data_IF_741356094391
#
_entry.id   IF_741356094391
#
_cell.length_a   1.000
_cell.length_b   1.000
_cell.length_c   1.000
_cell.angle_alpha   90.00
_cell.angle_beta   90.00
_cell.angle_gamma   90.00
#
_symmetry.space_group_name_H-M   'P 1'
#
loop_
_entity.id
_entity.type
_entity.pdbx_description
1 polymer ?
#
# COMPACT_ATOMS: atom_id res chain seq x y z
N UNK A 1 21.33 3.28 16.14
CA UNK A 1 20.88 3.65 14.74
C UNK A 1 20.76 1.85 14.33
N UNK A 2 22.22 1.58 14.50
CA UNK A 2 23.01 0.22 13.59
C UNK A 2 21.43 -0.57 14.68
N UNK A 3 21.16 -0.96 15.53
CA UNK A 3 20.18 -1.68 16.72
C UNK A 3 19.01 -1.62 16.37
N UNK A 4 18.14 -0.60 15.24
CA UNK A 4 16.80 -0.22 14.94
C UNK A 4 17.24 -1.03 13.61
N UNK A 5 18.08 -0.90 12.83
CA UNK A 5 18.31 -1.26 11.23
C UNK A 5 18.02 -2.44 11.36
N UNK A 6 18.84 -3.52 12.23
CA UNK A 6 18.85 -4.81 12.46
C UNK A 6 17.50 -5.24 13.05
N UNK A 7 16.95 -4.84 13.64
CA UNK A 7 15.35 -4.93 13.98
C UNK A 7 14.17 -4.98 12.77
N UNK A 8 14.70 -4.04 12.64
CA UNK A 8 13.63 -3.79 11.07
C UNK A 8 14.10 -4.81 10.04
N UNK A 9 15.37 -5.21 9.96
CA UNK A 9 15.86 -6.88 9.07
C UNK A 9 15.41 -7.89 9.54
N UNK A 10 15.32 -8.28 10.81
CA UNK A 10 14.85 -9.35 11.04
C UNK A 10 13.33 -9.71 11.11
N UNK A 11 12.53 -8.67 11.63
CA UNK A 11 10.97 -8.31 11.32
C UNK A 11 10.61 -8.74 9.80
N UNK A 12 11.38 -8.12 9.03
CA UNK A 12 11.40 -8.16 7.68
C UNK A 12 11.24 -9.35 7.10
N UNK A 13 13.04 -9.94 7.33
CA UNK A 13 12.52 -11.76 7.27
C UNK A 13 11.75 -12.59 7.51
N UNK A 14 11.05 -12.56 8.88
CA UNK A 14 10.23 -12.56 9.08
C UNK A 14 8.88 -12.92 8.34
N UNK A 15 8.44 -11.96 7.91
CA UNK A 15 7.58 -11.28 7.37
C UNK A 15 7.43 -11.60 5.99
N UNK A 16 8.78 -11.91 5.42
CA UNK A 16 8.55 -12.24 3.58
C UNK A 16 7.72 -12.68 3.10
N UNK A 17 7.59 -14.18 3.91
CA UNK A 17 6.45 -15.07 3.02
C UNK A 17 5.46 -14.55 2.46
N UNK A 18 4.74 -13.76 4.02
CA UNK A 18 3.66 -13.58 4.15
C UNK A 18 3.19 -12.08 3.06
N UNK A 19 4.48 -11.23 3.15
CA UNK A 19 4.41 -10.08 1.73
C UNK A 19 4.45 -10.66 1.10
N UNK A 20 4.83 -11.82 0.82
CA UNK A 20 4.79 -12.41 -0.86
C UNK A 20 3.43 -13.00 -1.13
N UNK A 21 2.63 -13.38 -0.05
CA UNK A 21 1.12 -14.01 -0.47
C UNK A 21 0.36 -12.96 -0.41
N UNK A 22 0.68 -12.21 0.42
CA UNK A 22 -0.43 -10.35 0.29
C UNK A 22 0.10 -10.21 -1.29
N UNK A 23 1.23 -9.69 -2.08
CA UNK A 23 0.84 -9.61 -3.32
C UNK A 23 0.52 -10.75 -4.05
N UNK A 24 0.90 -11.73 -4.10
CA UNK A 24 0.24 -12.62 -5.27
C UNK A 24 -1.12 -13.01 -4.86
N UNK A 25 -2.21 -12.55 -3.65
CA UNK A 25 -3.62 -12.36 -3.22
C UNK A 25 -3.99 -10.87 -4.06
N UNK A 26 -3.42 -9.94 -4.04
CA UNK A 26 -3.50 -8.87 -5.20
C UNK A 26 -3.42 -8.98 -6.39
N UNK A 27 -2.22 -9.52 -6.82
CA UNK A 27 -1.89 -9.81 -8.23
C UNK A 27 -3.10 -10.91 -9.25
N UNK A 28 -3.78 -12.23 -8.41
CA UNK A 28 -4.88 -12.58 -8.72
C UNK A 28 -6.21 -12.01 -8.91
N UNK A 29 -6.68 -11.02 -8.15
CA UNK A 29 -7.82 -10.08 -7.67
C UNK A 29 -7.55 -8.52 -8.12
N UNK A 30 -7.26 -8.64 -9.86
CA UNK A 30 -6.75 -7.36 -10.16
C UNK A 30 -7.86 -6.61 -10.65
N UNK A 31 -8.40 -4.90 -10.08
CA UNK A 31 -9.55 -4.34 -9.95
C UNK A 31 -8.69 -3.25 -10.82
N UNK A 32 -9.73 -2.53 -11.52
CA UNK A 32 -9.15 -1.40 -12.45
C UNK A 32 -9.53 -0.64 -11.85
N UNK A 33 -8.87 1.39 -12.70
CA UNK A 33 -8.46 2.20 -11.63
C UNK A 33 -10.16 2.82 -11.32
N UNK A 34 -10.13 3.32 -9.90
CA UNK A 34 -11.40 3.56 -9.07
C UNK A 34 -12.22 2.70 -8.88
N UNK A 35 -12.19 0.89 -9.10
CA UNK A 35 -12.93 0.25 -8.85
C UNK A 35 -12.16 -0.19 -7.99
N UNK A 36 -11.21 -0.07 -7.05
CA UNK A 36 -10.30 -1.00 -6.59
C UNK A 36 -11.18 -1.39 -5.15
N UNK A 37 -12.21 -1.78 -4.55
CA UNK A 37 -12.93 -1.81 -3.69
C UNK A 37 -12.86 -2.86 -2.98
N UNK A 38 -12.86 -4.56 -3.23
CA UNK A 38 -12.04 -5.57 -2.97
C UNK A 38 -10.58 -5.35 -2.30
N UNK A 39 -9.97 -4.81 -3.07
CA UNK A 39 -8.61 -4.51 -2.93
C UNK A 39 -8.12 -3.52 -1.83
N UNK A 40 -8.98 -2.78 -1.53
CA UNK A 40 -9.12 -1.69 -0.64
C UNK A 40 -9.36 -2.59 0.72
N UNK A 41 -10.71 -3.38 0.65
CA UNK A 41 -10.78 -4.23 1.67
C UNK A 41 -10.11 -5.07 2.52
N UNK A 42 -9.45 -5.59 1.31
CA UNK A 42 -8.22 -6.80 1.82
C UNK A 42 -7.34 -6.16 2.74
N UNK A 43 -6.87 -4.81 1.84
CA UNK A 43 -6.12 -3.93 2.72
C UNK A 43 -6.50 -3.79 4.22
N UNK A 44 -7.86 -3.28 4.27
CA UNK A 44 -8.66 -3.19 5.20
C UNK A 44 -8.39 -4.05 6.47
N UNK A 45 -8.51 -4.91 5.88
CA UNK A 45 -9.06 -6.51 7.06
C UNK A 45 -7.33 -6.53 7.30
N UNK A 46 -6.51 -7.10 6.66
CA UNK A 46 -5.23 -7.05 7.19
C UNK A 46 -4.65 -5.75 8.35
N UNK A 47 -5.00 -5.10 8.18
CA UNK A 47 -4.04 -3.45 8.85
C UNK A 47 -5.09 -4.09 10.48
N UNK A 48 -6.76 -4.07 10.20
CA UNK A 48 -7.62 -4.21 11.38
C UNK A 48 -7.00 -5.39 12.14
N UNK A 49 -6.84 -6.90 10.83
CA UNK A 49 -6.75 -7.72 12.33
C UNK A 49 -5.37 -7.89 12.94
N UNK A 50 -4.42 -6.44 12.49
CA UNK A 50 -2.94 -6.44 13.66
C UNK A 50 -3.46 -5.27 14.32
N UNK A 51 -4.58 -4.96 14.30
CA UNK A 51 -4.51 -3.51 15.35
C UNK A 51 -4.28 -2.49 14.95
N UNK A 52 -4.09 -2.34 13.24
CA UNK A 52 -3.77 -0.92 13.01
C UNK A 52 -4.99 -0.21 12.72
N UNK A 53 -5.05 1.34 12.91
CA UNK A 53 -6.11 2.10 12.57
C UNK A 53 -5.82 2.62 11.49
N UNK A 54 -6.90 2.59 10.75
CA UNK A 54 -7.76 3.10 9.12
C UNK A 54 -8.32 4.91 9.42
N UNK A 55 -8.09 5.12 8.79
CA UNK A 55 -9.23 6.36 8.31
C UNK A 55 -9.60 6.27 6.92
N UNK A 56 -11.33 5.76 6.80
CA UNK A 56 -12.23 5.91 5.85
C UNK A 56 -12.98 7.14 5.19
N UNK A 57 -12.50 8.48 6.01
CA UNK A 57 -13.01 9.43 5.48
C UNK A 57 -13.24 9.84 3.55
N UNK A 58 -11.16 9.19 3.68
CA UNK A 58 -11.13 9.76 1.69
C UNK A 58 -11.52 8.86 0.62
N UNK A 59 -12.64 7.96 1.28
CA UNK A 59 -13.22 6.95 -0.01
C UNK A 59 -13.23 5.48 0.23
N UNK A 60 -13.72 4.58 -0.33
CA UNK A 60 -14.08 3.04 0.06
C UNK A 60 -12.80 2.45 -0.56
N UNK A 61 -12.27 2.88 -1.56
CA UNK A 61 -11.54 2.36 -2.47
C UNK A 61 -9.85 3.02 -2.18
N UNK A 62 -9.98 4.01 -0.92
CA UNK A 62 -8.76 4.70 -0.23
C UNK A 62 -8.83 4.52 0.75
N UNK A 63 -7.21 3.42 1.14
CA UNK A 63 -6.84 3.24 2.77
C UNK A 63 -5.34 3.92 3.09
N UNK A 64 -6.11 4.81 4.54
CA UNK A 64 -5.15 5.51 5.13
C UNK A 64 -4.64 5.01 6.24
N UNK A 65 -3.15 4.33 6.39
CA UNK A 65 -3.41 3.41 7.77
C UNK A 65 -2.38 5.08 8.88
N UNK A 66 -2.65 4.85 9.91
CA UNK A 66 -2.48 5.58 10.68
C UNK A 66 -1.20 5.54 11.40
N UNK A 67 0.05 5.74 11.84
CA UNK A 67 0.98 5.90 12.80
C UNK A 67 1.28 6.73 13.92
N UNK A 68 1.80 6.61 15.22
CA UNK A 68 2.32 7.95 16.01
C UNK A 68 1.47 8.88 16.25
N UNK A 69 1.82 9.70 16.84
CA UNK A 69 1.04 11.00 17.36
C UNK A 69 2.02 11.96 17.43
N UNK A 70 1.31 13.18 16.62
CA UNK A 70 2.18 14.46 17.07
C UNK A 70 3.49 14.71 16.22
N UNK A 71 4.46 15.68 16.17
CA UNK A 71 5.67 16.16 15.40
C UNK A 71 5.38 16.38 13.72
N UNK A 72 6.46 16.19 12.92
CA UNK A 72 5.90 16.14 11.92
C UNK A 72 5.53 14.84 11.04
N UNK A 73 4.44 15.06 10.17
CA UNK A 73 4.10 13.77 9.27
C UNK A 73 4.60 13.57 8.22
N UNK A 74 5.43 12.04 8.63
CA UNK A 74 5.67 11.45 6.80
C UNK A 74 4.74 10.80 6.54
N UNK A 75 4.54 10.68 5.23
CA UNK A 75 3.77 9.61 4.27
C UNK A 75 4.14 8.54 3.76
N UNK A 76 3.82 7.40 3.53
CA UNK A 76 4.49 6.30 2.39
C UNK A 76 3.34 6.04 1.72
N UNK A 77 3.36 6.08 0.49
CA UNK A 77 2.51 5.79 -0.79
C UNK A 77 2.80 4.48 -1.10
N UNK A 78 1.98 3.91 -1.85
CA UNK A 78 1.23 2.86 -3.05
C UNK A 78 0.13 2.95 -3.74
N UNK A 79 0.20 2.42 -4.65
CA UNK A 79 -0.84 2.39 -5.72
C UNK A 79 -1.27 0.66 -5.55
N UNK A 80 -2.90 0.77 -5.66
CA UNK A 80 -3.30 -0.70 -5.95
C UNK A 80 -4.21 -0.96 -7.13
N UNK A 81 -4.36 0.05 -7.92
CA UNK A 81 -5.29 -0.25 -9.10
C UNK A 81 -4.32 -0.82 -10.40
N UNK A 82 -4.80 -1.92 -11.21
CA UNK A 82 -4.92 -2.36 -12.39
C UNK A 82 -4.92 -1.99 -14.14
N UNK A 83 -4.49 -2.17 -14.42
CA UNK A 83 -4.31 -2.01 -16.11
C UNK A 83 -5.26 -2.82 -16.84
N UNK A 84 -6.21 -3.01 -17.82
CA UNK A 84 -7.03 -3.25 -18.80
C UNK A 84 -6.23 -4.16 -19.95
N UNK A 85 -5.46 -5.14 -19.11
CA UNK A 85 -4.40 -5.97 -20.05
C UNK A 85 -4.87 -7.43 -19.64
N UNK A 86 -4.75 -8.31 -21.18
CA UNK A 86 -5.06 -9.80 -20.73
C UNK A 86 -3.43 -10.13 -20.02
N UNK A 87 -3.46 -10.87 -19.03
CA UNK A 87 -2.18 -11.67 -18.70
C UNK A 87 -1.70 -12.65 -19.45
N UNK A 88 -0.66 -12.80 -20.16
CA UNK A 88 -0.27 -13.85 -20.68
C UNK A 88 0.47 -15.24 -20.23
N UNK A 89 1.07 -14.74 -18.84
CA UNK A 89 1.99 -15.58 -18.21
C UNK A 89 1.35 -16.86 -17.93
N UNK A 90 1.57 -17.65 -17.96
CA UNK A 90 1.29 -18.61 -17.00
C UNK A 90 1.80 -19.06 -15.37
N UNK A 91 1.31 -18.39 -14.87
CA UNK A 91 1.85 -18.55 -12.82
C UNK A 91 0.21 -19.01 -12.19
N UNK A 92 1.03 -19.74 -11.43
CA UNK A 92 0.50 -20.22 -9.95
C UNK A 92 -0.56 -18.91 -9.53
N UNK A 93 -0.11 -17.93 -10.18
CA UNK A 93 -1.36 -16.74 -8.82
C UNK A 93 -1.50 -15.74 -10.02
N UNK A 94 -1.73 -15.92 -11.18
CA UNK A 94 -2.49 -15.42 -12.39
C UNK A 94 -3.47 -14.46 -12.17
N UNK A 95 -3.84 -13.71 -12.52
CA UNK A 95 -4.83 -13.28 -12.48
C UNK A 95 -6.33 -13.94 -12.98
N UNK A 96 -7.60 -13.80 -11.96
CA UNK A 96 -8.57 -14.49 -11.65
C UNK A 96 -9.51 -13.38 -13.11
N UNK A 97 -9.48 -12.53 -13.29
CA UNK A 97 -9.88 -11.44 -13.66
C UNK A 97 -9.51 -11.33 -15.25
N UNK A 98 -10.29 -11.71 -15.97
CA UNK A 98 -9.88 -11.81 -17.66
C UNK A 98 -10.27 -10.19 -18.23
N UNK A 99 -9.05 -10.12 -18.80
CA UNK A 99 -8.70 -8.64 -19.43
C UNK A 99 -8.30 -7.77 -18.27
N UNK A 100 -8.21 -8.09 -16.61
CA UNK A 100 -7.44 -7.04 -16.25
C UNK A 100 -5.78 -8.11 -15.50
N UNK A 101 -4.86 -6.89 -15.56
CA UNK A 101 -3.40 -7.57 -14.83
C UNK A 101 -3.38 -6.31 -14.06
N UNK A 102 -2.31 -7.14 -13.26
CA UNK A 102 -1.03 -5.62 -12.40
C UNK A 102 0.05 -5.88 -13.09
N UNK A 103 -0.05 -5.08 -14.38
CA UNK A 103 0.98 -5.03 -15.54
C UNK A 103 1.90 -4.04 -14.87
N UNK A 104 1.58 -3.46 -14.31
CA UNK A 104 2.63 -1.88 -13.54
C UNK A 104 3.27 -2.25 -12.46
N UNK A 105 3.12 -3.77 -11.76
CA UNK A 105 3.53 -4.12 -10.51
C UNK A 105 3.40 -3.23 -9.21
N UNK A 106 1.40 -2.63 -9.33
CA UNK A 106 1.03 -1.85 -7.86
C UNK A 106 0.57 -3.25 -6.92
N UNK A 107 0.36 -4.03 -7.29
CA UNK A 107 0.64 -5.51 -6.53
C UNK A 107 1.68 -5.41 -5.55
N UNK A 108 2.93 -5.43 -5.95
CA UNK A 108 4.32 -5.61 -5.29
C UNK A 108 4.27 -4.34 -4.60
N UNK A 109 3.67 -2.78 -5.07
CA UNK A 109 3.68 -1.68 -4.08
C UNK A 109 3.14 -1.62 -3.37
N UNK A 110 1.79 -2.05 -2.98
CA UNK A 110 0.99 -2.18 -2.40
C UNK A 110 0.66 -3.30 -0.55
N UNK A 111 1.29 -4.92 -1.70
CA UNK A 111 2.56 -5.85 -0.85
C UNK A 111 3.51 -5.21 0.20
N UNK A 112 4.62 -4.38 -0.92
CA UNK A 112 5.32 -3.65 -0.27
C UNK A 112 4.96 -2.84 1.41
N UNK A 113 4.06 -1.91 1.13
CA UNK A 113 3.49 -1.00 1.87
C UNK A 113 2.28 -1.93 3.15
N UNK A 114 2.28 -2.73 2.66
CA UNK A 114 1.14 -3.74 3.82
C UNK A 114 2.67 -4.00 5.02
N UNK A 115 3.50 -4.87 4.27
CA UNK A 115 4.63 -5.21 4.97
C UNK A 115 5.26 -4.34 6.22
N UNK A 116 5.28 -3.20 4.97
CA UNK A 116 5.74 -1.93 5.79
C UNK A 116 4.88 -1.49 7.26
N UNK A 117 3.52 -1.55 7.06
CA UNK A 117 2.24 -1.55 8.37
C UNK A 117 2.91 -2.48 9.40
N UNK A 118 3.28 -4.09 8.88
CA UNK A 118 3.06 -4.68 9.91
C UNK A 118 4.30 -4.26 10.58
N UNK A 119 5.35 -4.20 9.82
CA UNK A 119 6.49 -4.04 10.68
C UNK A 119 6.68 -2.68 11.67
N UNK A 120 6.06 -1.76 10.87
CA UNK A 120 5.93 -0.61 12.25
C UNK A 120 5.08 -0.70 12.96
N UNK A 121 4.15 -1.52 13.29
CA UNK A 121 3.21 -2.14 13.96
C UNK A 121 4.36 -3.03 15.09
N UNK A 122 5.29 -3.78 14.89
CA UNK A 122 6.25 -4.46 15.59
C UNK A 122 7.10 -3.41 16.70
N UNK A 123 7.38 -2.34 15.64
CA UNK A 123 8.33 -1.63 16.10
C UNK A 123 7.80 -0.40 16.67
N UNK A 124 6.33 -0.12 16.99
CA UNK A 124 5.73 0.98 17.34
C UNK A 124 6.73 1.56 18.55
N UNK A 125 7.16 1.51 19.42
CA UNK A 125 7.93 1.24 20.33
C UNK A 125 8.95 2.88 19.82
N UNK A 126 9.43 2.49 18.92
CA UNK A 126 10.28 3.62 18.04
C UNK A 126 9.59 4.79 17.16
N UNK A 127 8.53 4.45 17.15
CA UNK A 127 7.53 6.07 16.50
C UNK A 127 7.68 6.88 17.08
N UNK A 128 8.04 8.30 16.80
CA UNK A 128 8.54 9.20 17.43
C UNK A 128 7.45 10.42 16.86
N UNK A 129 7.17 10.37 15.62
CA UNK A 129 6.50 11.60 14.57
C UNK A 129 5.03 10.31 13.99
N UNK A 130 4.42 11.46 13.34
CA UNK A 130 3.01 10.49 12.72
C UNK A 130 3.62 10.08 11.19
N UNK A 131 3.39 8.51 11.29
CA UNK A 131 3.50 8.23 10.07
C UNK A 131 2.14 7.25 9.50
N UNK A 132 1.77 8.25 8.60
CA UNK A 132 0.49 7.98 7.52
C UNK A 132 0.90 6.91 6.26
N UNK A 133 0.54 5.78 5.97
CA UNK A 133 0.32 5.02 4.90
C UNK A 133 -0.85 5.09 4.12
N UNK A 134 -0.47 5.91 2.93
CA UNK A 134 -1.36 5.62 1.67
C UNK A 134 -1.54 4.81 0.67
N UNK A 135 -2.49 3.70 0.83
CA UNK A 135 -3.26 3.19 -0.29
C UNK A 135 -3.29 3.46 -1.23
N UNK A 136 -3.44 4.17 -2.54
CA UNK A 136 -4.13 5.20 -3.49
C UNK A 136 -4.43 4.34 -4.66
N UNK A 137 -5.95 4.99 -4.70
CA UNK A 137 -6.68 4.09 -5.69
C UNK A 137 -6.41 4.91 -7.46
N UNK A 138 -6.79 4.31 -8.31
CA UNK A 138 -6.47 5.12 -9.37
C UNK A 138 -5.49 5.97 -9.69
N UNK A 139 -4.25 5.24 -9.90
CA UNK A 139 -3.03 6.03 -10.60
C UNK A 139 -3.11 6.06 -12.29
N UNK A 140 -3.21 5.06 -12.64
CA UNK A 140 -3.41 4.58 -14.29
C UNK A 140 -4.95 5.71 -14.94
N UNK A 141 -5.63 6.26 -14.42
CA UNK A 141 -6.58 6.54 -15.07
C UNK A 141 -6.59 7.84 -14.43
N UNK A 142 -6.61 9.06 -15.15
CA UNK A 142 -7.27 10.94 -14.92
C UNK A 142 -8.88 10.44 -14.24
N UNK A 143 -8.70 11.85 -13.30
CA UNK A 143 -7.84 12.78 -12.57
C UNK A 143 -6.75 12.30 -11.99
N UNK A 144 -6.90 10.93 -11.75
CA UNK A 144 -5.71 10.24 -11.18
C UNK A 144 -6.25 10.38 -9.07
N UNK A 145 -5.81 9.79 -8.75
CA UNK A 145 -6.04 9.20 -7.22
C UNK A 145 -6.00 10.14 -6.29
N UNK A 146 -4.10 10.27 -6.44
CA UNK A 146 -3.84 11.40 -5.65
C UNK A 146 -4.02 12.63 -5.78
N UNK A 147 -4.65 13.17 -6.58
CA UNK A 147 -5.47 14.43 -6.89
C UNK A 147 -6.68 14.22 -6.34
N UNK A 148 -7.73 13.40 -6.33
CA UNK A 148 -8.64 13.34 -5.20
C UNK A 148 -8.29 13.48 -3.60
N UNK A 149 -7.32 12.79 -3.83
CA UNK A 149 -6.89 12.60 -2.24
C UNK A 149 -6.43 13.96 -1.71
N UNK A 150 -5.69 14.30 -2.35
CA UNK A 150 -5.13 16.20 -2.42
C UNK A 150 -6.65 16.81 -1.93
N UNK A 151 -6.97 17.19 -2.57
CA UNK A 151 -8.90 17.80 -2.75
C UNK A 151 -9.80 17.78 -1.98
N UNK A 152 -9.38 16.13 -1.18
CA UNK A 152 -10.26 15.94 0.19
C UNK A 152 -9.63 16.58 1.11
N UNK A 153 -8.69 16.89 0.96
CA UNK A 153 -8.02 17.86 2.23
C UNK A 153 -6.79 16.45 2.87
N UNK A 154 -6.11 15.60 2.27
CA UNK A 154 -5.46 14.56 3.05
C UNK A 154 -4.37 14.98 3.49
N UNK A 155 -3.49 16.03 2.85
CA UNK A 155 -2.26 16.92 2.95
C UNK A 155 -2.28 17.42 4.59
N UNK A 156 -3.43 18.81 3.88
CA UNK A 156 -3.93 19.30 5.57
C UNK A 156 -4.23 18.75 6.59
N UNK A 157 -5.06 17.78 6.89
CA UNK A 157 -5.90 17.20 7.60
C UNK A 157 -4.20 16.06 8.22
N UNK A 158 -3.51 15.92 7.66
CA UNK A 158 -2.15 14.95 8.74
C UNK A 158 -1.24 16.18 8.58
N UNK A 159 -1.29 17.45 8.11
CA UNK A 159 -0.01 18.26 8.12
C UNK A 159 1.32 17.22 7.75
N UNK A 160 0.86 16.70 6.32
CA UNK A 160 1.97 15.91 5.88
C UNK A 160 3.04 16.69 5.09
N UNK A 161 4.46 16.72 5.51
CA UNK A 161 5.12 17.50 5.22
C UNK A 161 5.93 16.83 4.02
N UNK A 162 6.21 15.57 4.31
CA UNK A 162 6.99 14.61 3.41
C UNK A 162 6.03 13.27 2.64
N UNK A 163 6.05 12.58 1.42
CA UNK A 163 5.36 11.85 0.84
C UNK A 163 7.04 11.12 -0.09
N UNK A 164 6.82 9.53 0.34
CA UNK A 164 7.81 9.18 -0.37
C UNK A 164 7.11 7.68 -0.64
N UNK A 165 7.00 7.76 -2.35
CA UNK A 165 6.31 6.46 -2.82
C UNK A 165 7.48 5.77 -4.14
N UNK A 166 7.31 4.60 -4.21
CA UNK A 166 8.70 3.65 -5.28
C UNK A 166 7.58 3.14 -5.71
N UNK A 167 8.99 2.67 -7.25
CA UNK A 167 8.23 2.07 -8.36
C UNK A 167 8.63 1.07 -8.57
N UNK A 168 8.51 -0.35 -8.55
CA UNK A 168 9.20 -1.21 -9.26
C UNK A 168 9.31 -0.90 -10.67
N UNK A 169 10.55 -1.01 -11.53
CA UNK A 169 10.94 -1.10 -13.15
C UNK A 169 11.73 -2.75 -13.00
N UNK A 170 10.98 -3.04 -14.65
CA UNK A 170 11.53 -4.34 -15.29
C UNK A 170 13.46 -4.02 -15.97
N UNK A 171 12.88 -2.98 -16.31
CA UNK A 171 14.22 -2.43 -16.95
C UNK A 171 15.97 -1.85 -16.11
N UNK A 172 15.58 -1.78 -14.24
CA UNK A 172 16.46 -1.95 -13.39
C UNK A 172 16.87 -3.24 -12.98
N UNK A 173 18.29 -3.47 -12.42
CA UNK A 173 18.66 -4.74 -11.82
C UNK A 173 18.39 -5.10 -10.82
#
# INVERSE_FOLDING_TARGET
MDNLLSEIKAVNQELFNKIVEYRRHIHQNPELSFQEFETAQYIRNILHENGITTDDSFGENAVIAIFGEGGETVALRADIDALPICEEVDLPFRSQNQGVMHACGHDAHAASLLGTALILKRLQKYIHNRIILIFQPGEELCPGGANILVQKGLLEKYNIKRIVGMHVSAELP
#
